data_IF_530367168762
#
_entry.id   IF_530367168762
#
_cell.length_a   1.000
_cell.length_b   1.000
_cell.length_c   1.000
_cell.angle_alpha   90.00
_cell.angle_beta   90.00
_cell.angle_gamma   90.00
#
_symmetry.space_group_name_H-M   'P 1'
#
loop_
_entity.id
_entity.type
_entity.pdbx_description
1 polymer ?
#
# COMPACT_ATOMS: atom_id res chain seq x y z
N UNK A 1 -5.92 1.21 -21.02
CA UNK A 1 -7.24 -0.05 -20.09
C UNK A 1 -5.79 -0.21 -18.95
N UNK A 2 -6.65 -0.30 -18.12
CA UNK A 2 -5.78 -0.65 -16.86
C UNK A 2 -5.84 -1.88 -16.66
N UNK A 3 -4.42 -3.05 -16.26
CA UNK A 3 -4.56 -4.83 -15.90
C UNK A 3 -4.40 -4.53 -14.34
N UNK A 4 -5.02 -5.66 -13.78
CA UNK A 4 -4.62 -5.57 -12.39
C UNK A 4 -3.55 -6.95 -12.20
N UNK A 5 -2.41 -6.95 -11.62
CA UNK A 5 -2.04 -8.31 -11.22
C UNK A 5 -1.35 -8.49 -9.87
N UNK A 6 -1.40 -9.76 -9.61
CA UNK A 6 -0.49 -10.56 -7.96
C UNK A 6 0.98 -10.67 -8.67
N UNK A 7 1.85 -10.29 -8.00
CA UNK A 7 3.06 -10.71 -8.94
C UNK A 7 4.29 -11.34 -7.80
N UNK A 8 5.04 -12.25 -7.95
CA UNK A 8 6.09 -12.40 -6.90
C UNK A 8 7.07 -12.02 -7.04
N UNK A 9 8.25 -12.61 -6.22
CA UNK A 9 9.27 -11.77 -6.17
C UNK A 9 10.44 -11.60 -6.96
N UNK A 10 10.04 -12.47 -8.48
CA UNK A 10 11.13 -12.49 -9.51
C UNK A 10 10.38 -11.51 -10.04
N UNK A 11 8.98 -11.42 -10.35
CA UNK A 11 8.33 -10.03 -11.24
C UNK A 11 8.79 -8.93 -10.10
N UNK A 12 8.45 -8.74 -9.07
CA UNK A 12 8.86 -7.46 -8.54
C UNK A 12 10.17 -6.88 -8.33
N UNK A 13 11.06 -8.09 -8.96
CA UNK A 13 12.80 -7.94 -9.57
C UNK A 13 12.49 -6.99 -11.08
N UNK A 14 11.59 -7.98 -12.11
CA UNK A 14 11.70 -7.17 -13.14
C UNK A 14 10.83 -5.94 -13.53
N UNK A 15 10.00 -5.55 -12.45
CA UNK A 15 9.18 -4.05 -12.54
C UNK A 15 9.99 -3.29 -11.21
N UNK A 16 11.21 -3.20 -10.75
CA UNK A 16 12.15 -2.61 -10.18
C UNK A 16 12.08 -1.06 -10.61
N UNK A 17 12.28 -0.99 -11.89
CA UNK A 17 12.57 0.27 -12.08
C UNK A 17 11.21 1.28 -12.38
N UNK A 18 10.00 0.82 -12.53
CA UNK A 18 8.90 1.40 -12.94
C UNK A 18 8.13 1.60 -11.72
N UNK A 19 8.20 0.35 -10.50
CA UNK A 19 7.79 0.78 -9.28
C UNK A 19 8.67 1.58 -7.98
N UNK A 20 9.68 1.85 -8.60
CA UNK A 20 10.36 3.18 -7.95
C UNK A 20 10.30 4.21 -8.72
N UNK A 21 10.12 4.23 -9.97
CA UNK A 21 9.40 5.53 -11.02
C UNK A 21 8.11 6.04 -10.06
N UNK A 22 7.05 5.11 -9.86
CA UNK A 22 6.06 5.37 -9.29
C UNK A 22 6.22 5.71 -7.55
N UNK A 23 6.75 4.90 -6.75
CA UNK A 23 7.15 5.36 -5.58
C UNK A 23 7.92 6.70 -5.76
N UNK A 24 8.78 7.21 -6.43
CA UNK A 24 9.44 8.77 -6.27
C UNK A 24 8.53 9.28 -6.79
N UNK A 25 7.39 9.45 -7.94
CA UNK A 25 6.28 10.43 -7.98
C UNK A 25 5.38 10.44 -6.86
N UNK A 26 5.00 9.37 -6.28
CA UNK A 26 4.26 9.88 -5.59
C UNK A 26 4.89 10.68 -3.87
N UNK A 27 6.33 10.50 -3.61
CA UNK A 27 6.94 10.87 -2.53
C UNK A 27 7.29 12.60 -3.35
N UNK A 28 7.61 13.14 -4.21
CA UNK A 28 7.54 13.89 -5.04
C UNK A 28 6.20 14.84 -4.81
N UNK A 29 5.34 14.39 -4.98
CA UNK A 29 3.82 14.49 -4.96
C UNK A 29 3.08 15.13 -3.56
N UNK A 30 3.98 14.51 -2.37
CA UNK A 30 3.63 15.08 -0.81
C UNK A 30 3.02 13.61 -0.33
N UNK A 31 2.94 12.44 -0.77
CA UNK A 31 2.44 11.72 -0.47
C UNK A 31 3.09 10.98 0.90
N UNK A 32 2.75 10.84 2.02
CA UNK A 32 3.09 10.40 3.56
C UNK A 32 3.00 8.42 3.54
N UNK A 33 4.11 8.28 3.17
CA UNK A 33 4.49 6.80 2.53
C UNK A 33 5.84 6.27 3.26
N UNK A 34 6.51 7.11 3.72
CA UNK A 34 7.78 6.11 4.74
C UNK A 34 8.75 7.20 4.36
N UNK A 35 8.92 7.94 2.85
CA UNK A 35 9.56 8.37 2.45
C UNK A 35 9.85 9.91 2.46
N UNK A 36 10.63 11.02 2.64
CA UNK A 36 10.97 12.10 2.59
C UNK A 36 11.89 12.83 1.49
N UNK A 37 12.61 12.05 0.88
CA UNK A 37 13.29 12.56 -0.04
C UNK A 37 13.24 12.23 -1.25
N UNK A 38 12.51 12.62 -2.26
CA UNK A 38 12.21 12.22 -3.93
C UNK A 38 13.62 12.09 -4.35
N UNK A 39 14.44 12.45 -4.31
CA UNK A 39 16.03 12.65 -4.91
C UNK A 39 16.58 11.13 -4.24
N UNK A 40 16.36 10.67 -3.42
CA UNK A 40 16.88 9.59 -2.59
C UNK A 40 16.34 8.00 -3.60
N UNK A 41 16.87 8.41 -4.85
CA UNK A 41 16.51 7.11 -5.49
C UNK A 41 17.63 5.65 -5.05
N UNK A 42 18.29 5.44 -4.77
CA UNK A 42 18.63 4.46 -3.96
C UNK A 42 18.15 4.04 -3.02
N UNK A 43 17.78 4.59 -1.89
CA UNK A 43 16.86 4.25 -1.29
C UNK A 43 15.43 4.07 -1.36
N UNK A 44 15.12 4.66 -2.07
CA UNK A 44 13.33 3.92 -3.01
C UNK A 44 13.80 2.36 -3.76
N UNK A 45 15.02 2.32 -4.33
CA UNK A 45 15.23 0.90 -4.85
C UNK A 45 15.74 0.08 -3.71
N UNK A 46 16.21 0.51 -2.73
CA UNK A 46 16.66 -0.36 -1.69
C UNK A 46 15.46 -1.12 -1.37
N UNK A 47 14.41 -0.05 -1.27
CA UNK A 47 12.99 -0.54 -0.67
C UNK A 47 12.03 -1.33 -1.50
N UNK A 48 12.04 -1.57 -3.11
CA UNK A 48 11.46 -2.58 -3.62
C UNK A 48 12.52 -4.05 -3.26
N UNK A 49 13.72 -3.63 -3.56
CA UNK A 49 14.41 -4.69 -3.31
C UNK A 49 13.81 -6.05 -2.67
N UNK A 50 13.77 -5.21 -1.26
CA UNK A 50 13.62 -5.72 0.14
C UNK A 50 12.39 -6.12 0.11
N UNK A 51 11.17 -5.70 -0.72
CA UNK A 51 9.47 -6.06 -0.90
C UNK A 51 10.01 -7.51 -1.74
N UNK A 52 11.30 -7.13 -3.12
CA UNK A 52 11.01 -8.35 -3.57
C UNK A 52 11.55 -10.00 -2.95
N UNK A 53 12.19 -9.59 -1.94
CA UNK A 53 12.13 -11.17 -0.96
C UNK A 53 11.22 -11.15 -0.02
N UNK A 54 10.77 -10.43 0.66
CA UNK A 54 9.60 -10.36 1.31
C UNK A 54 8.48 -11.50 0.04
N UNK A 55 8.40 -11.03 -0.43
CA UNK A 55 7.13 -11.52 -1.67
C UNK A 55 7.83 -13.09 -1.53
N UNK A 56 9.33 -13.39 -2.07
CA UNK A 56 9.87 -14.71 -2.14
C UNK A 56 9.46 -15.40 -1.31
N UNK A 57 9.92 -14.45 0.32
CA UNK A 57 9.58 -15.64 1.41
C UNK A 57 7.92 -15.63 2.25
N UNK A 58 6.95 -15.13 1.39
CA UNK A 58 5.55 -15.53 1.46
C UNK A 58 5.12 -14.76 2.35
N UNK A 59 5.96 -13.75 2.66
CA UNK A 59 5.46 -13.16 4.24
C UNK A 59 4.19 -11.61 3.43
N UNK A 60 4.93 -11.24 2.37
CA UNK A 60 4.17 -10.01 1.54
C UNK A 60 3.08 -10.65 0.47
N UNK A 61 1.98 -9.84 0.18
CA UNK A 61 1.33 -9.94 -1.02
C UNK A 61 1.73 -8.84 -2.09
N UNK A 62 1.23 -8.52 -3.52
CA UNK A 62 1.84 -7.37 -3.70
C UNK A 62 1.14 -7.52 -5.26
N UNK A 63 0.07 -6.57 -5.21
CA UNK A 63 -0.92 -6.51 -6.33
C UNK A 63 -0.34 -5.03 -7.38
N UNK A 64 -0.09 -5.42 -9.11
CA UNK A 64 0.24 -4.46 -9.30
C UNK A 64 -0.83 -3.65 -10.22
N UNK A 65 -1.22 -2.27 -10.69
CA UNK A 65 -2.24 -2.08 -11.54
C UNK A 65 -0.98 -1.56 -12.52
N UNK A 66 -1.33 -1.78 -13.93
CA UNK A 66 -0.30 -1.41 -15.39
C UNK A 66 -1.09 -0.77 -15.81
N UNK A 67 -0.74 0.09 -16.74
CA UNK A 67 -1.11 1.06 -18.00
C UNK A 67 -0.04 0.42 -19.00
N UNK A 68 -0.34 -0.26 -20.18
CA UNK A 68 1.17 -0.56 -21.07
C UNK A 68 2.46 -1.21 -20.16
N UNK A 69 3.18 -0.77 -20.65
CA UNK A 69 4.26 -1.21 -19.67
C UNK A 69 4.76 -0.64 -18.60
N UNK A 70 3.87 0.04 -17.84
CA UNK A 70 4.53 0.75 -16.80
C UNK A 70 3.45 0.62 -15.60
N UNK A 71 3.70 0.55 -14.28
CA UNK A 71 3.30 0.58 -13.12
C UNK A 71 2.86 1.36 -12.73
N UNK A 72 1.38 1.75 -12.55
CA UNK A 72 0.61 3.08 -12.59
C UNK A 72 0.20 2.62 -10.92
N UNK A 73 -0.22 2.07 -10.23
CA UNK A 73 -0.57 1.94 -8.91
C UNK A 73 0.01 0.22 -8.32
N UNK A 74 0.02 0.33 -7.08
CA UNK A 74 0.27 -0.67 -6.12
C UNK A 74 -0.49 -0.89 -4.72
N UNK A 75 -0.98 -1.98 -4.37
CA UNK A 75 -1.13 -2.13 -2.61
C UNK A 75 -0.70 -3.38 -2.58
N UNK A 76 0.22 -3.31 -1.03
CA UNK A 76 0.76 -4.74 0.22
C UNK A 76 -0.07 -5.19 0.37
N UNK A 77 -0.47 -6.62 1.00
CA UNK A 77 -0.66 -6.92 2.55
C UNK A 77 0.28 -7.85 2.95
N UNK A 78 0.39 -7.29 4.06
CA UNK A 78 1.67 -7.54 5.02
C UNK A 78 1.05 -8.50 6.26
N UNK A 79 1.42 -9.73 6.37
CA UNK A 79 0.78 -10.51 7.14
C UNK A 79 1.44 -10.32 8.34
N UNK A 80 0.45 -10.34 9.22
CA UNK A 80 1.49 -10.85 11.04
C UNK A 80 2.15 -11.75 11.17
N UNK A 81 3.65 -11.13 11.99
CA UNK A 81 5.10 -11.66 12.44
C UNK A 81 4.56 -13.16 13.28
N UNK A 82 4.09 -12.46 14.10
CA UNK A 82 4.18 -13.33 15.16
C UNK A 82 2.35 -14.36 15.09
N UNK A 83 2.42 -15.20 16.30
CA UNK A 83 1.56 -16.41 16.18
C UNK A 83 -0.06 -15.69 16.50
N UNK A 84 -0.10 -14.92 17.50
CA UNK A 84 -1.49 -14.09 17.77
C UNK A 84 -1.76 -13.64 16.68
N UNK A 85 -1.29 -13.08 15.49
CA UNK A 85 -1.82 -11.71 14.74
C UNK A 85 -1.42 -12.83 13.70
N UNK A 86 -1.92 -13.77 13.16
CA UNK A 86 -1.76 -15.02 12.02
C UNK A 86 -3.30 -14.55 11.42
N UNK A 87 -4.38 -14.00 11.96
CA UNK A 87 -5.85 -13.81 11.65
C UNK A 87 -6.09 -12.35 10.79
N UNK A 88 -4.78 -11.57 10.99
CA UNK A 88 -4.87 -10.17 10.45
C UNK A 88 -3.83 -10.22 9.46
N UNK A 89 -3.65 -8.80 8.86
CA UNK A 89 -3.40 -8.56 7.93
C UNK A 89 -3.30 -7.26 7.74
N UNK A 90 -1.68 -6.10 7.48
CA UNK A 90 -1.47 -4.90 7.34
C UNK A 90 -1.70 -4.41 5.87
N UNK A 91 -2.41 -3.78 5.40
CA UNK A 91 -2.50 -2.82 3.88
C UNK A 91 -2.07 -1.70 4.08
N UNK A 92 -0.91 -1.56 3.32
CA UNK A 92 0.03 -0.71 3.03
C UNK A 92 0.98 -0.14 1.47
N UNK A 93 1.74 0.86 1.70
CA UNK A 93 1.88 0.92 0.34
C UNK A 93 0.71 1.19 -0.81
N UNK A 94 -0.44 1.69 -0.35
CA UNK A 94 -1.65 1.91 -1.30
C UNK A 94 -1.09 3.17 -2.14
N UNK A 95 -0.08 3.29 -3.36
CA UNK A 95 -0.01 4.03 -4.53
C UNK A 95 -0.69 4.15 -6.06
N UNK A 96 -0.81 5.45 -6.61
CA UNK A 96 -1.12 5.83 -7.56
C UNK A 96 -0.81 6.41 -8.38
N UNK A 97 0.03 6.55 -9.43
CA UNK A 97 1.08 8.05 -9.93
C UNK A 97 0.16 9.07 -10.22
N UNK A 98 0.81 10.04 -10.07
CA UNK A 98 -0.42 11.34 -9.95
C UNK A 98 -0.86 11.40 -11.16
N UNK A 99 -0.32 11.24 -12.42
CA UNK A 99 -1.35 11.79 -13.51
C UNK A 99 -1.84 10.22 -14.06
N UNK A 100 -2.04 8.84 -13.26
CA UNK A 100 -2.85 8.55 -13.16
C UNK A 100 -4.46 8.40 -12.38
N UNK A 101 -4.99 9.49 -11.70
CA UNK A 101 -5.37 9.56 -10.67
C UNK A 101 -6.75 9.57 -11.44
N UNK A 102 -7.96 9.92 -10.33
CA UNK A 102 -9.09 9.58 -11.06
C UNK A 102 -9.92 9.07 -12.12
N UNK A 103 -9.30 7.71 -11.94
CA UNK A 103 -9.38 6.30 -12.82
C UNK A 103 -10.28 5.35 -12.08
N UNK A 104 -10.52 5.56 -10.74
CA UNK A 104 -10.84 4.33 -9.52
C UNK A 104 -9.61 3.45 -9.50
N UNK A 105 -8.52 3.86 -9.46
CA UNK A 105 -7.41 2.56 -9.52
C UNK A 105 -7.13 1.96 -7.79
N UNK A 106 -7.21 3.10 -7.14
CA UNK A 106 -7.04 3.12 -5.73
C UNK A 106 -7.83 2.13 -5.26
N UNK A 107 -9.60 2.52 -5.76
CA UNK A 107 -10.81 1.52 -4.85
C UNK A 107 -10.47 0.07 -5.80
N UNK A 108 -9.91 -0.01 -6.78
CA UNK A 108 -10.24 -1.42 -7.16
C UNK A 108 -8.70 -2.24 -6.64
N UNK A 109 -7.78 -1.40 -6.84
CA UNK A 109 -6.54 -2.19 -5.78
C UNK A 109 -7.16 -2.89 -4.22
N UNK A 110 -7.14 -2.03 -3.53
CA UNK A 110 -8.04 -1.79 -2.00
C UNK A 110 -9.43 -2.92 -2.19
N UNK A 111 -10.37 -3.12 -2.97
CA UNK A 111 -11.45 -4.21 -3.51
C UNK A 111 -10.78 -5.36 -3.68
N UNK A 112 -9.38 -5.54 -4.15
CA UNK A 112 -9.13 -7.01 -4.83
C UNK A 112 -8.23 -7.26 -3.65
N UNK A 113 -7.20 -6.44 -2.92
CA UNK A 113 -6.62 -6.68 -1.78
C UNK A 113 -7.75 -6.85 -0.23
N UNK A 114 -8.73 -6.78 -0.13
CA UNK A 114 -9.94 -7.37 0.87
C UNK A 114 -10.02 -8.48 0.09
N UNK A 115 -10.12 -8.78 -1.10
CA UNK A 115 -11.18 -10.12 -1.24
C UNK A 115 -9.70 -11.14 -1.45
N UNK A 116 -8.53 -10.64 -1.74
CA UNK A 116 -7.52 -11.70 -1.75
C UNK A 116 -7.10 -11.71 -0.03
N UNK A 117 -7.44 -10.86 1.21
CA UNK A 117 -7.11 -11.19 2.22
C UNK A 117 -8.23 -12.38 2.58
N UNK A 118 -8.98 -12.36 2.60
CA UNK A 118 -10.59 -13.11 2.54
C UNK A 118 -10.11 -14.41 1.93
N UNK A 119 -9.60 -14.72 0.72
CA UNK A 119 -9.29 -15.74 0.34
C UNK A 119 -7.64 -16.40 1.09
N UNK A 120 -7.16 -16.01 1.81
CA UNK A 120 -5.84 -15.88 2.52
C UNK A 120 -6.31 -16.11 4.40
N UNK A 121 -7.77 -15.94 4.44
CA UNK A 121 -8.38 -16.89 5.66
C UNK A 121 -8.15 -15.57 6.60
N UNK A 122 -7.84 -14.42 6.10
CA UNK A 122 -7.81 -13.34 7.41
C UNK A 122 -9.29 -12.64 7.47
N UNK A 123 -9.32 -12.07 8.72
CA UNK A 123 -10.33 -11.89 9.44
C UNK A 123 -10.95 -10.26 9.86
N UNK A 124 -9.50 -9.94 9.93
CA UNK A 124 -9.01 -8.16 10.12
C UNK A 124 -7.72 -7.59 9.33
N UNK A 125 -8.24 -6.83 8.90
CA UNK A 125 -7.51 -5.48 8.15
C UNK A 125 -7.24 -4.69 9.19
N UNK A 126 -5.73 -3.87 8.81
CA UNK A 126 -5.66 -2.73 9.63
C UNK A 126 -4.80 -1.98 8.74
N UNK A 127 -4.72 -0.58 9.06
CA UNK A 127 -4.07 0.38 7.85
C UNK A 127 -3.55 1.81 8.85
N UNK A 128 -2.88 2.85 8.66
CA UNK A 128 -2.61 3.88 9.15
C UNK A 128 -2.65 4.79 7.68
N UNK A 129 -3.05 5.84 7.89
CA UNK A 129 -3.27 7.07 6.83
C UNK A 129 -2.77 8.17 7.36
N UNK A 130 -2.17 9.29 6.91
CA UNK A 130 -2.21 10.42 7.43
C UNK A 130 -3.39 11.17 7.55
N UNK A 131 -3.47 11.81 8.98
CA UNK A 131 -4.72 12.43 9.10
C UNK A 131 -5.36 13.78 8.18
N UNK A 132 -6.41 13.80 7.88
CA UNK A 132 -7.13 14.53 7.31
C UNK A 132 -6.45 14.28 5.64
N UNK A 133 -6.25 13.23 4.74
CA UNK A 133 -5.40 12.99 3.79
C UNK A 133 -6.80 12.34 3.17
N UNK A 134 -6.69 12.96 1.37
CA UNK A 134 -7.87 12.21 0.99
C UNK A 134 -8.34 11.03 0.62
N UNK A 135 -7.29 9.69 1.10
CA UNK A 135 -7.07 8.57 1.33
C UNK A 135 -8.05 7.88 1.85
N UNK A 136 -8.51 8.80 3.03
CA UNK A 136 -9.54 8.62 4.52
C UNK A 136 -10.88 8.21 3.85
N UNK A 137 -11.00 9.22 3.08
CA UNK A 137 -12.43 9.22 2.40
C UNK A 137 -13.01 7.95 1.54
N UNK A 138 -11.37 7.46 0.78
CA UNK A 138 -12.05 6.41 -0.03
C UNK A 138 -11.99 5.24 1.01
N UNK A 139 -11.44 5.05 1.74
CA UNK A 139 -11.21 3.74 3.14
C UNK A 139 -12.49 4.14 3.92
N UNK A 140 -13.26 5.05 4.03
CA UNK A 140 -14.79 5.17 4.60
C UNK A 140 -15.86 4.99 3.82
N UNK A 141 -15.27 4.83 2.85
CA UNK A 141 -16.36 4.31 1.77
C UNK A 141 -16.62 2.85 0.93
N UNK A 142 -15.24 1.85 1.36
CA UNK A 142 -15.13 0.76 1.62
C UNK A 142 -15.56 0.37 3.11
N UNK A 143 -16.18 0.96 3.86
CA UNK A 143 -16.65 0.46 4.68
C UNK A 143 -15.49 0.18 6.13
N UNK A 144 -14.47 0.97 5.97
CA UNK A 144 -13.17 0.77 6.64
C UNK A 144 -13.89 1.90 8.06
N UNK A 145 -13.04 1.43 9.27
CA UNK A 145 -13.59 2.72 10.51
C UNK A 145 -12.19 2.98 11.28
N UNK A 146 -12.36 3.88 11.93
CA UNK A 146 -11.68 4.74 12.76
C UNK A 146 -11.37 4.03 13.78
N UNK A 147 -9.80 3.60 14.51
CA UNK A 147 -9.76 3.09 15.89
C UNK A 147 -9.01 4.61 16.62
N UNK A 148 -8.53 5.31 15.59
CA UNK A 148 -7.88 6.51 16.52
C UNK A 148 -7.00 7.57 15.64
N UNK A 149 -6.46 8.04 16.47
CA UNK A 149 -5.34 9.10 15.60
C UNK A 149 -3.94 9.33 16.52
N UNK A 150 -2.58 9.24 15.88
CA UNK A 150 -1.48 9.41 16.74
C UNK A 150 -1.14 10.30 16.47
N UNK A 151 -0.47 11.71 17.57
CA UNK A 151 -0.26 12.98 16.66
C UNK A 151 1.10 12.78 16.79
N UNK A 152 2.16 14.00 15.69
CA UNK A 152 2.89 13.70 15.36
C UNK A 152 3.91 12.36 15.20
N UNK A 153 3.30 11.92 14.08
CA UNK A 153 3.96 10.39 14.14
C UNK A 153 4.44 10.42 13.23
N UNK A 154 4.42 10.73 11.44
CA UNK A 154 5.45 10.93 10.64
C UNK A 154 6.01 12.18 10.43
N UNK A 155 7.25 12.27 9.61
CA UNK A 155 7.70 13.66 9.29
C UNK A 155 7.26 14.18 7.78
N UNK A 156 6.99 15.08 7.36
CA UNK A 156 6.99 15.12 5.71
C UNK A 156 7.52 15.84 5.06
N UNK A 157 7.83 16.27 3.63
CA UNK A 157 8.69 16.69 3.27
C UNK A 157 9.36 17.82 3.52
N UNK A 158 8.45 18.75 4.07
CA UNK A 158 8.91 19.96 4.28
C UNK A 158 9.57 20.10 5.84
N UNK A 159 9.56 18.70 6.68
CA UNK A 159 9.61 19.03 8.30
C UNK A 159 8.86 19.19 8.95
N UNK A 160 7.51 18.83 8.50
CA UNK A 160 6.76 19.07 9.99
C UNK A 160 6.36 17.66 10.31
N UNK A 161 5.85 17.28 11.75
CA UNK A 161 5.48 16.36 11.73
C UNK A 161 3.91 16.10 12.33
N UNK A 162 3.26 14.95 11.32
CA UNK A 162 2.18 14.88 10.99
C UNK A 162 1.34 13.82 11.89
N UNK A 163 0.02 13.81 12.30
CA UNK A 163 -0.41 13.02 12.99
C UNK A 163 -1.11 11.47 11.79
N UNK A 164 -1.07 10.73 12.01
CA UNK A 164 -1.77 9.52 11.27
C UNK A 164 -2.92 8.99 12.37
N UNK A 165 -3.62 8.38 11.04
CA UNK A 165 -5.39 7.95 11.93
C UNK A 165 -5.09 6.58 11.69
N UNK A 166 -5.35 5.96 12.78
CA UNK A 166 -5.15 4.35 12.38
C UNK A 166 -6.88 3.89 12.02
N UNK A 167 -7.07 2.84 11.41
CA UNK A 167 -8.30 2.36 10.39
C UNK A 167 -8.43 1.00 10.69
N UNK A 168 -9.18 0.28 10.43
CA UNK A 168 -9.35 -1.17 10.45
C UNK A 168 -10.91 -1.82 9.96
N UNK A 169 -10.82 -3.14 9.21
CA UNK A 169 -11.81 -3.52 8.66
C UNK A 169 -11.77 -4.81 9.00
N UNK A 170 -13.48 -5.69 10.05
CA UNK A 170 -13.13 -6.87 10.06
C UNK A 170 -13.85 -7.75 8.56
N UNK A 171 -13.46 -8.55 8.24
CA UNK A 171 -13.91 -9.03 7.07
C UNK A 171 -14.70 -10.35 7.07
N UNK A 172 -15.41 -10.68 6.77
CA UNK A 172 -16.21 -12.37 6.48
C UNK A 172 -15.57 -12.96 6.38
N UNK A 173 -15.43 -14.07 7.04
CA UNK A 173 -14.83 -15.59 7.44
C UNK A 173 -16.05 -16.08 6.15
N UNK A 174 -15.28 -16.90 4.85
CA UNK A 174 -16.14 -17.37 3.69
C UNK A 174 -16.49 -18.76 4.82
N UNK A 175 -18.07 -19.36 4.69
CA UNK A 175 -18.25 -20.01 5.14
C UNK A 175 -18.38 -21.75 5.01
#
# INVERSE_FOLDING_TARGET
>A
MTTYEWIDGAQARQWLISLSDLLQACVADGASIGFTDPQDRATIERFWQGRAASLAAGENELIIARQHDRVVGTVTISAGGMPNGRHRAEINKLLVHPQARRQGIARQLMQRAEQRAQALGKTLLVLDTRSGDVASHLYLSLGWQIAGSIPCYAESIAGELEATTVMFKPLKVPL
#
